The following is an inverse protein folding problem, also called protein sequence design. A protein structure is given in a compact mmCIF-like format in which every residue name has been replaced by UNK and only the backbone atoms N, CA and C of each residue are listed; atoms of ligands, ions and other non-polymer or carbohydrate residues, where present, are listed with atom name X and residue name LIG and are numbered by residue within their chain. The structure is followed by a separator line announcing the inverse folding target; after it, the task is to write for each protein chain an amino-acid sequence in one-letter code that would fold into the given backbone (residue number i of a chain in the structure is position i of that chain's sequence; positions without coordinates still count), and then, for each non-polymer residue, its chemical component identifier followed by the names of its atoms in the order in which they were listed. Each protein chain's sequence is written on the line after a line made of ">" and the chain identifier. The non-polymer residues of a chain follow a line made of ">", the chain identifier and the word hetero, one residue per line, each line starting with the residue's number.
data_IF_175642844404
#
_entry.id   IF_175642844404
#
_cell.length_a   1.000
_cell.length_b   1.000
_cell.length_c   1.000
_cell.angle_alpha   90.00
_cell.angle_beta   90.00
_cell.angle_gamma   90.00
#
_symmetry.space_group_name_H-M   'P 1'
#
loop_
_entity.id
_entity.type
_entity.pdbx_description
1 polymer ?
#
# COMPACT_ATOMS: atom_id res chain seq x y z
N UNK A 1 -27.09 -11.57 -27.97
CA UNK A 1 -26.09 -10.61 -27.43
C UNK A 1 -26.02 -11.26 -25.96
N UNK A 2 -25.47 -11.50 -25.05
CA UNK A 2 -25.23 -12.11 -23.32
C UNK A 2 -24.73 -10.76 -23.20
N UNK A 3 -25.28 -10.36 -22.33
CA UNK A 3 -25.46 -9.33 -21.28
C UNK A 3 -24.15 -9.54 -20.09
N UNK A 4 -22.55 -9.34 -20.00
CA UNK A 4 -22.23 -9.60 -18.92
C UNK A 4 -23.01 -8.35 -17.99
N UNK A 5 -23.52 -9.11 -16.90
CA UNK A 5 -24.01 -8.56 -15.76
C UNK A 5 -22.22 -8.61 -14.97
N UNK A 6 -21.80 -7.71 -14.67
CA UNK A 6 -20.74 -7.24 -14.41
C UNK A 6 -20.89 -6.77 -12.56
N UNK A 7 -21.57 -7.78 -11.65
CA UNK A 7 -21.75 -7.30 -10.62
C UNK A 7 -20.88 -7.08 -9.64
N UNK A 8 -20.56 -5.89 -9.87
CA UNK A 8 -19.31 -5.01 -9.09
C UNK A 8 -19.09 -5.55 -7.45
N UNK A 9 -18.75 -6.42 -7.13
CA UNK A 9 -17.98 -6.63 -5.63
C UNK A 9 -17.45 -5.52 -4.88
N UNK A 10 -17.87 -4.35 -4.12
CA UNK A 10 -17.36 -3.35 -3.59
C UNK A 10 -16.04 -4.03 -2.80
N UNK A 11 -14.98 -3.56 -3.37
CA UNK A 11 -13.65 -3.66 -2.69
C UNK A 11 -13.34 -3.28 -1.71
N UNK A 12 -13.60 -3.70 -0.06
CA UNK A 12 -13.06 -2.20 1.10
C UNK A 12 -11.37 -2.27 0.85
N UNK A 13 -10.96 -1.01 0.97
CA UNK A 13 -9.56 -0.96 1.31
C UNK A 13 -9.35 -0.26 2.57
N UNK A 14 -8.79 -1.39 3.44
CA UNK A 14 -8.41 -0.95 4.95
C UNK A 14 -7.66 0.37 5.13
N UNK A 15 -7.92 0.59 6.47
CA UNK A 15 -7.08 2.29 6.52
C UNK A 15 -5.32 1.98 6.74
N UNK A 16 -4.78 2.69 6.25
CA UNK A 16 -3.25 2.38 5.75
C UNK A 16 -2.34 3.51 6.60
N UNK A 17 -3.31 4.68 7.06
CA UNK A 17 -2.90 5.88 8.23
C UNK A 17 -2.54 5.81 9.50
N UNK A 18 -2.17 6.20 10.17
CA UNK A 18 -1.87 6.23 11.24
C UNK A 18 -2.54 7.64 11.94
N UNK A 19 -1.91 8.80 11.32
CA UNK A 19 -2.33 10.50 12.12
C UNK A 19 -3.95 10.63 11.71
N UNK A 20 -4.38 11.21 12.91
CA UNK A 20 -5.36 11.84 13.03
C UNK A 20 -5.77 13.18 12.83
N UNK A 21 -4.55 13.80 13.13
CA UNK A 21 -4.88 15.10 13.64
C UNK A 21 -4.75 16.11 11.93
N UNK A 22 -3.58 15.58 11.37
CA UNK A 22 -3.22 16.59 9.95
C UNK A 22 -3.78 16.00 8.70
N UNK A 23 -4.59 16.33 7.72
CA UNK A 23 -5.66 16.07 6.89
C UNK A 23 -4.46 15.46 6.11
N UNK A 24 -3.68 16.89 5.52
CA UNK A 24 -2.73 16.35 4.45
C UNK A 24 -1.77 14.92 4.85
N UNK A 25 -1.31 14.73 5.97
CA UNK A 25 -0.36 13.97 6.44
C UNK A 25 -0.81 12.50 6.21
N UNK A 26 -2.30 12.38 7.03
CA UNK A 26 -3.41 11.43 6.94
C UNK A 26 -3.52 10.82 4.96
N UNK A 27 -3.97 11.75 4.20
CA UNK A 27 -3.90 11.57 2.78
C UNK A 27 -2.68 10.96 2.60
N UNK A 28 -1.52 11.23 2.63
CA UNK A 28 -0.56 11.33 2.12
C UNK A 28 0.16 9.66 3.22
N UNK A 29 0.09 9.65 4.11
CA UNK A 29 0.19 8.01 4.64
C UNK A 29 -0.44 7.29 4.22
N UNK A 30 -2.03 7.59 3.77
CA UNK A 30 -2.59 6.11 3.36
C UNK A 30 -2.50 5.90 2.07
N UNK A 31 -2.22 7.23 1.53
CA UNK A 31 -2.06 7.13 -0.53
C UNK A 31 -0.80 6.49 -0.54
N UNK A 32 -0.02 6.54 -0.01
CA UNK A 32 1.39 5.29 0.29
C UNK A 32 1.53 4.33 0.56
N UNK A 33 0.65 4.01 1.41
CA UNK A 33 0.34 2.76 2.19
C UNK A 33 -0.39 1.74 0.81
N UNK A 34 -1.30 2.66 0.45
CA UNK A 34 -2.09 2.02 -0.85
C UNK A 34 -1.20 1.81 -2.06
N UNK A 35 -0.11 2.51 -2.33
CA UNK A 35 0.81 2.31 -3.55
C UNK A 35 1.77 0.80 -2.81
N UNK A 36 2.06 0.52 -1.72
CA UNK A 36 2.97 -0.33 -1.40
C UNK A 36 2.56 -1.61 -1.35
N UNK A 37 0.59 -1.53 -0.64
CA UNK A 37 -0.07 -2.96 -0.70
C UNK A 37 -0.17 -3.20 -2.20
N UNK A 38 -0.54 -2.35 -2.90
CA UNK A 38 -0.97 -2.68 -4.47
C UNK A 38 0.17 -3.29 -4.53
N UNK A 39 1.23 -2.43 -4.88
CA UNK A 39 2.81 -3.21 -5.73
C UNK A 39 2.74 -4.41 -5.34
N UNK A 40 2.76 -4.92 -3.93
CA UNK A 40 2.77 -5.86 -3.53
C UNK A 40 2.14 -6.98 -4.17
N UNK A 41 0.67 -6.85 -3.98
CA UNK A 41 -0.08 -7.55 -4.23
C UNK A 41 -0.36 -7.94 -5.56
N UNK A 42 0.05 -6.64 -6.29
CA UNK A 42 0.15 -6.94 -8.15
C UNK A 42 1.18 -8.33 -7.99
N UNK A 43 2.53 -8.19 -7.65
CA UNK A 43 3.35 -8.95 -7.32
C UNK A 43 3.25 -10.56 -7.05
N UNK A 44 2.59 -10.59 -5.57
CA UNK A 44 1.60 -11.83 -5.70
C UNK A 44 1.04 -12.87 -6.37
N UNK A 45 0.26 -11.80 -7.01
CA UNK A 45 -0.48 -12.32 -8.01
C UNK A 45 -0.17 -12.69 -9.47
N UNK A 46 1.23 -12.24 -9.72
CA UNK A 46 1.89 -13.48 -10.70
C UNK A 46 2.33 -14.13 -10.27
N UNK A 47 3.04 -14.07 -8.80
CA UNK A 47 3.91 -15.84 -8.56
C UNK A 47 3.24 -16.61 -8.14
N UNK A 48 1.81 -16.41 -7.71
CA UNK A 48 1.25 -17.54 -7.52
C UNK A 48 0.48 -18.24 -8.61
N UNK A 49 1.03 -19.42 -8.78
CA UNK A 49 0.48 -20.33 -9.46
C UNK A 49 -1.38 -20.48 -9.28
N UNK A 50 -1.88 -20.30 -10.93
CA UNK A 50 -3.56 -20.12 -10.27
C UNK A 50 -3.44 -21.48 -9.69
N UNK A 51 -3.62 -22.58 -9.28
CA UNK A 51 -4.13 -23.65 -8.61
C UNK A 51 -5.66 -23.47 -7.73
N UNK A 52 -6.29 -24.48 -7.31
CA UNK A 52 -7.42 -24.33 -7.19
C UNK A 52 -7.65 -23.64 -5.50
N UNK A 53 -6.72 -23.67 -4.70
CA UNK A 53 -6.42 -22.46 -3.78
C UNK A 53 -6.34 -21.18 -3.73
N UNK A 54 -7.03 -20.41 -5.01
CA UNK A 54 -7.26 -18.81 -5.14
C UNK A 54 -8.31 -18.42 -3.67
N UNK A 55 -7.31 -17.85 -3.13
CA UNK A 55 -7.89 -16.83 -2.54
C UNK A 55 -8.89 -16.25 -3.02
N UNK A 56 -9.95 -15.28 -2.44
CA UNK A 56 -10.46 -13.83 -2.86
C UNK A 56 -9.59 -12.75 -2.94
N UNK A 57 -9.86 -11.76 -3.82
CA UNK A 57 -9.11 -10.33 -3.70
C UNK A 57 -9.08 -10.01 -2.49
N UNK A 58 -10.29 -9.99 -1.92
CA UNK A 58 -10.32 -9.40 -0.77
C UNK A 58 -9.39 -9.89 0.33
N UNK A 59 -9.25 -11.36 0.24
CA UNK A 59 -8.96 -12.14 1.08
C UNK A 59 -7.34 -12.15 1.24
N UNK A 60 -6.53 -11.71 -0.24
CA UNK A 60 -5.56 -11.62 -0.25
C UNK A 60 -5.09 -10.23 -0.12
N UNK A 61 -5.89 -9.19 -0.23
CA UNK A 61 -5.59 -7.79 0.12
C UNK A 61 -5.30 -7.72 1.64
N UNK A 62 -6.82 -8.50 2.58
CA UNK A 62 -6.31 -8.30 3.90
C UNK A 62 -4.92 -9.08 4.38
N UNK A 63 -4.95 -9.80 3.71
CA UNK A 63 -3.35 -10.72 4.02
C UNK A 63 -2.11 -9.96 4.07
N UNK A 64 -2.10 -9.39 2.88
CA UNK A 64 -1.29 -8.07 2.60
C UNK A 64 -1.15 -6.53 3.62
N UNK A 65 -2.38 -6.01 3.65
CA UNK A 65 -2.17 -5.23 4.43
C UNK A 65 -1.53 -5.61 6.00
N UNK A 66 -2.09 -6.87 6.33
CA UNK A 66 -1.40 -7.02 7.52
C UNK A 66 -0.08 -7.32 7.84
N UNK A 67 0.22 -7.82 6.44
CA UNK A 67 1.44 -7.97 6.45
C UNK A 67 2.68 -6.41 6.54
N UNK A 68 1.89 -5.75 5.71
CA UNK A 68 2.49 -4.30 5.54
C UNK A 68 2.36 -3.82 7.41
N UNK A 69 1.54 -3.72 7.99
CA UNK A 69 0.97 -3.34 9.43
C UNK A 69 1.78 -4.06 10.11
N UNK A 70 2.59 -4.93 10.23
CA UNK A 70 3.18 -6.07 11.28
C UNK A 70 4.37 -6.28 10.80
N UNK A 71 5.13 -5.83 9.42
CA UNK A 71 6.34 -6.15 8.92
C UNK A 71 7.26 -4.48 9.62
N UNK A 72 6.69 -3.79 10.35
CA UNK A 72 7.89 -2.44 10.43
C UNK A 72 7.31 -1.41 9.79
N UNK A 73 7.68 -1.54 8.25
CA UNK A 73 7.46 -1.50 6.70
C UNK A 73 6.57 0.03 6.89
N UNK A 74 4.75 0.11 7.66
CA UNK A 74 4.22 1.16 7.67
C UNK A 74 4.87 2.06 8.89
N UNK A 75 5.47 1.17 9.67
CA UNK A 75 6.56 2.58 10.95
C UNK A 75 7.01 3.36 10.06
N UNK A 76 8.15 2.75 9.50
CA UNK A 76 9.00 3.34 8.89
C UNK A 76 8.59 4.30 7.63
N UNK A 77 7.75 3.94 7.23
CA UNK A 77 7.04 5.00 5.90
C UNK A 77 6.30 6.36 6.44
N UNK A 78 5.76 5.96 7.27
CA UNK A 78 5.17 7.37 8.75
C UNK A 78 6.24 7.92 9.26
N UNK A 79 7.53 7.46 9.72
CA UNK A 79 8.37 8.05 10.26
C UNK A 79 8.65 8.95 8.88
N UNK A 80 9.31 8.66 7.90
CA UNK A 80 10.10 9.24 6.97
C UNK A 80 9.10 9.97 6.36
N UNK A 81 7.47 10.27 6.00
CA UNK A 81 6.58 11.34 5.90
C UNK A 81 6.82 12.17 7.20
N UNK A 82 7.22 11.78 8.33
CA UNK A 82 7.07 12.88 9.58
C UNK A 82 8.06 13.64 8.82
N UNK A 83 9.42 13.27 9.13
CA UNK A 83 10.31 13.86 8.65
C UNK A 83 10.09 14.97 7.51
N UNK A 84 10.06 14.19 6.33
CA UNK A 84 9.67 15.07 4.83
C UNK A 84 8.62 16.33 5.34
N UNK A 85 7.80 16.24 6.50
CA UNK A 85 6.87 17.67 6.48
C UNK A 85 7.87 18.54 7.59
N UNK A 86 8.58 17.86 8.21
CA UNK A 86 9.16 18.76 9.14
C UNK A 86 10.25 19.44 9.35
N UNK A 87 10.53 19.15 7.47
CA UNK A 87 11.62 19.30 6.64
C UNK A 87 11.54 20.28 5.61
N UNK A 88 10.28 20.50 5.01
CA UNK A 88 9.72 20.62 3.88
C UNK A 88 8.35 21.76 3.86
N UNK A 89 8.04 21.19 4.95
CA UNK A 89 6.33 21.51 5.04
C UNK A 89 5.35 21.04 4.55
N UNK A 90 4.13 21.65 3.54
CA UNK A 90 3.26 21.51 2.83
C UNK A 90 3.82 21.73 1.05
N UNK A 91 5.26 21.82 0.89
CA UNK A 91 4.98 22.53 -0.47
C UNK A 91 5.27 21.28 -1.02
N UNK A 92 4.42 21.28 -2.03
CA UNK A 92 4.19 20.14 -2.75
C UNK A 92 5.15 19.90 -4.05
N UNK A 93 5.74 20.57 -4.24
CA UNK A 93 6.81 20.32 -5.39
C UNK A 93 8.00 19.76 -4.57
N UNK A 94 8.43 20.27 -3.70
CA UNK A 94 9.69 19.29 -2.57
C UNK A 94 9.07 18.21 -2.32
N UNK A 95 7.86 18.41 -1.72
CA UNK A 95 7.52 17.07 -0.83
C UNK A 95 6.84 15.93 -2.02
N UNK A 96 6.22 16.35 -3.23
CA UNK A 96 5.66 14.90 -4.22
C UNK A 96 7.14 13.83 -4.49
N UNK A 97 8.36 14.68 -4.92
CA UNK A 97 9.57 14.13 -5.18
C UNK A 97 9.65 13.01 -3.78
N UNK A 98 10.04 13.14 -3.02
CA UNK A 98 10.72 12.45 -1.30
C UNK A 98 9.54 11.50 -1.22
N UNK A 99 7.95 11.75 -1.40
CA UNK A 99 7.21 10.66 -0.96
C UNK A 99 7.11 9.62 -1.93
N UNK A 100 7.75 9.76 -3.33
CA UNK A 100 7.65 8.94 -4.40
C UNK A 100 8.80 8.35 -4.04
N UNK A 101 10.19 8.96 -3.75
CA UNK A 101 11.50 8.07 -3.10
C UNK A 101 10.73 7.11 -2.12
N UNK A 102 10.14 7.82 -0.96
CA UNK A 102 9.77 6.77 0.33
C UNK A 102 9.05 5.80 -0.44
N UNK A 103 8.05 5.49 -1.28
CA UNK A 103 7.06 4.85 -1.38
C UNK A 103 8.37 3.98 -2.38
N UNK A 104 8.97 4.34 -2.91
CA UNK A 104 10.34 3.27 -3.46
C UNK A 104 11.23 2.52 -3.19
N UNK A 105 11.83 3.24 -2.26
CA UNK A 105 12.37 2.48 -1.19
C UNK A 105 11.93 1.39 -0.09
N UNK A 106 10.36 1.80 0.09
CA UNK A 106 9.56 0.79 0.96
C UNK A 106 8.81 -0.14 0.26
N UNK A 107 9.35 -0.81 -0.53
CA UNK A 107 8.42 -1.39 -1.95
C UNK A 107 8.76 -2.65 -1.06
N UNK A 108 7.29 -3.86 -0.74
CA UNK A 108 7.59 -4.81 -0.21
C UNK A 108 8.03 -6.09 -1.00
N UNK A 109 7.54 -6.08 -2.11
CA UNK A 109 8.36 -6.84 -3.20
C UNK A 109 10.30 -6.72 -3.01
N UNK A 110 10.53 -5.76 -2.94
CA UNK A 110 12.37 -6.33 -2.58
C UNK A 110 12.52 -6.64 -1.45
N UNK A 111 11.48 -6.99 -0.59
CA UNK A 111 12.08 -8.09 0.69
C UNK A 111 11.48 -8.31 0.63
N UNK A 112 10.44 -9.00 0.38
CA UNK A 112 9.58 -10.57 0.92
C UNK A 112 8.95 -11.28 -0.27
N UNK A 113 9.64 -11.01 -1.27
CA UNK A 113 9.67 -11.56 -3.06
C UNK A 113 10.45 -13.21 -2.97
N UNK A 114 11.45 -13.41 -2.25
CA UNK A 114 12.32 -14.19 -2.49
C UNK A 114 11.12 -15.49 -1.47
N UNK A 115 11.07 -16.56 -2.31
CA UNK A 115 10.56 -17.75 -1.25
C UNK A 115 11.36 -18.16 -0.61
N UNK A 116 11.13 -18.08 0.89
CA UNK A 116 11.10 -19.06 1.99
C UNK A 116 11.23 -20.70 1.63
#
# INVERSE_FOLDING_TARGET
>A
MQWITHRSKSISIPKLCTSQLHPLKTIVEHGIGCVIVFEYLFFQLQVKDRGPTRKDFQQDLTLIVQKYQKSGVQEIVNACIAEAFQQHGERVDDLCPLLAGIAWANQMCKTYSLPQ
#
